data_IF_840054813710
#
_entry.id   IF_840054813710
#
_cell.length_a   1.000
_cell.length_b   1.000
_cell.length_c   1.000
_cell.angle_alpha   90.00
_cell.angle_beta   90.00
_cell.angle_gamma   90.00
#
_symmetry.space_group_name_H-M   'P 1'
#
loop_
_entity.id
_entity.type
_entity.pdbx_description
1 polymer ?
#
# COMPACT_ATOMS: atom_id res chain seq x y z
N UNK A 1 4.32 18.74 -42.49
CA UNK A 1 3.75 20.32 -41.42
C UNK A 1 2.38 19.88 -41.02
N UNK A 2 2.72 20.36 -39.43
CA UNK A 2 1.52 19.87 -38.39
C UNK A 2 0.42 18.41 -38.58
N UNK A 3 0.86 17.53 -38.13
CA UNK A 3 -0.15 16.18 -37.92
C UNK A 3 -0.83 16.70 -36.16
N UNK A 4 -1.94 17.71 -35.90
CA UNK A 4 -2.54 17.97 -34.54
C UNK A 4 -2.66 17.02 -33.84
N UNK A 5 -2.45 17.25 -32.30
CA UNK A 5 -2.48 15.94 -31.43
C UNK A 5 -3.71 16.39 -30.63
N UNK A 6 -4.76 15.12 -30.99
CA UNK A 6 -6.05 15.05 -30.10
C UNK A 6 -5.52 14.86 -28.90
N UNK A 7 -5.07 15.73 -27.91
CA UNK A 7 -4.81 15.09 -26.48
C UNK A 7 -6.52 14.88 -25.72
N UNK A 8 -6.86 13.54 -26.03
CA UNK A 8 -7.85 13.44 -25.25
C UNK A 8 -8.08 13.51 -23.76
N UNK A 9 -9.01 14.97 -23.13
CA UNK A 9 -8.82 15.41 -21.91
C UNK A 9 -10.10 14.29 -21.78
N UNK A 10 -9.80 13.00 -20.98
CA UNK A 10 -10.79 12.25 -20.29
C UNK A 10 -10.59 12.18 -19.03
N UNK A 11 -10.99 14.07 -18.35
CA UNK A 11 -10.95 14.18 -17.23
C UNK A 11 -12.67 14.38 -16.68
N UNK A 12 -13.21 14.22 -15.89
CA UNK A 12 -15.23 14.48 -15.69
C UNK A 12 -15.35 13.33 -16.59
N UNK A 13 -16.33 12.29 -15.59
CA UNK A 13 -17.02 11.46 -16.85
C UNK A 13 -17.63 10.22 -15.43
N UNK A 14 -16.85 9.54 -14.73
CA UNK A 14 -17.65 8.65 -13.42
C UNK A 14 -17.84 9.00 -12.20
N UNK A 15 -18.72 9.72 -11.65
CA UNK A 15 -19.32 9.43 -10.61
C UNK A 15 -20.44 8.36 -10.38
N UNK A 16 -20.22 8.12 -9.04
CA UNK A 16 -21.26 6.61 -8.94
C UNK A 16 -20.64 5.32 -8.95
N UNK A 17 -19.75 4.69 -8.12
CA UNK A 17 -20.28 3.45 -8.15
C UNK A 17 -18.29 2.78 -8.49
N UNK A 18 -17.15 3.89 -8.39
CA UNK A 18 -15.76 3.11 -7.99
C UNK A 18 -16.28 2.40 -6.25
N UNK A 19 -15.28 1.50 -6.21
CA UNK A 19 -14.76 0.65 -5.01
C UNK A 19 -13.12 0.89 -4.43
N UNK A 20 -12.46 0.30 -3.88
CA UNK A 20 -11.22 -0.32 -4.07
C UNK A 20 -10.65 -0.30 -2.15
N UNK A 21 -9.36 -1.61 -2.46
CA UNK A 21 -8.54 -1.26 -1.46
C UNK A 21 -7.46 -2.37 -1.77
N UNK A 22 -6.48 -1.77 -2.23
CA UNK A 22 -4.75 -1.90 -0.81
C UNK A 22 -3.86 -0.83 -0.93
N UNK A 23 -2.65 -0.55 -0.10
CA UNK A 23 -1.84 -0.24 -0.80
C UNK A 23 -0.57 -0.67 -1.15
N UNK A 24 0.02 -0.36 -2.07
CA UNK A 24 1.28 -0.93 -2.69
C UNK A 24 2.44 -0.35 -2.67
N UNK A 25 3.85 -0.34 -1.80
CA UNK A 25 4.61 0.46 -1.66
C UNK A 25 5.54 0.04 -2.42
N UNK A 26 5.72 -0.69 -2.95
CA UNK A 26 6.52 -1.82 -4.35
C UNK A 26 6.07 -1.26 -5.58
N UNK A 27 5.45 -0.32 -5.61
CA UNK A 27 4.71 0.28 -7.36
C UNK A 27 6.37 1.43 -8.32
N UNK A 28 6.16 1.61 -9.27
CA UNK A 28 7.10 2.22 -9.67
C UNK A 28 7.28 3.57 -9.86
N UNK A 29 5.78 4.29 -9.38
CA UNK A 29 5.89 5.72 -8.97
C UNK A 29 6.24 6.01 -7.45
N UNK A 30 6.69 4.50 -6.58
CA UNK A 30 7.36 5.07 -5.63
C UNK A 30 8.98 4.90 -5.16
N UNK A 31 9.05 4.76 -6.85
CA UNK A 31 10.69 3.45 -6.57
C UNK A 31 11.92 4.48 -6.40
N UNK A 32 12.76 4.12 -5.18
CA UNK A 32 14.29 4.67 -5.26
C UNK A 32 15.21 4.18 -5.91
N UNK A 33 15.81 4.73 -6.93
CA UNK A 33 16.87 4.00 -7.95
C UNK A 33 18.12 3.81 -7.40
N UNK A 34 18.14 3.24 -6.30
CA UNK A 34 19.63 3.32 -5.13
C UNK A 34 19.00 1.49 -5.59
N UNK A 35 20.36 0.90 -5.39
CA UNK A 35 20.86 -0.30 -4.43
C UNK A 35 20.93 -1.10 -3.21
N UNK A 36 21.00 0.53 -1.97
CA UNK A 36 20.49 0.45 -1.07
C UNK A 36 20.11 1.70 -0.55
N UNK A 37 18.92 1.62 0.17
CA UNK A 37 17.89 2.91 1.36
C UNK A 37 17.59 2.43 2.42
N UNK A 38 17.16 3.27 3.06
CA UNK A 38 16.16 3.73 4.24
C UNK A 38 14.86 4.23 3.65
N UNK A 39 13.73 3.31 4.04
CA UNK A 39 12.67 4.32 4.02
C UNK A 39 11.51 4.44 5.20
N UNK A 40 11.18 5.27 6.01
CA UNK A 40 10.36 5.40 6.49
C UNK A 40 9.07 6.02 6.24
N UNK A 41 7.65 4.98 5.93
CA UNK A 41 6.29 6.01 6.42
C UNK A 41 5.51 5.85 7.48
N UNK A 42 4.90 6.52 7.56
CA UNK A 42 3.72 6.86 8.32
C UNK A 42 2.23 7.59 7.51
N UNK A 43 1.71 6.77 7.49
CA UNK A 43 0.02 7.00 7.21
C UNK A 43 -1.41 7.00 8.05
N UNK A 44 -1.84 8.20 8.12
CA UNK A 44 -3.21 8.04 9.01
C UNK A 44 -4.35 8.94 8.49
N UNK A 45 -5.36 8.71 8.77
CA UNK A 45 -6.81 9.37 8.59
C UNK A 45 -6.83 11.18 9.12
N UNK A 46 -6.06 11.28 9.99
CA UNK A 46 -6.14 12.75 10.50
C UNK A 46 -5.89 13.70 9.31
N UNK A 47 -5.23 13.23 8.66
CA UNK A 47 -5.10 14.11 7.37
C UNK A 47 -5.58 13.83 6.45
N UNK A 48 -6.60 13.01 6.56
CA UNK A 48 -7.86 13.27 5.55
C UNK A 48 -9.29 13.41 6.60
N UNK A 49 -9.16 14.27 7.38
CA UNK A 49 -9.92 15.15 8.37
C UNK A 49 -11.08 14.32 9.12
N UNK A 50 -10.69 12.49 9.36
CA UNK A 50 -11.50 11.47 10.04
C UNK A 50 -10.32 10.76 10.87
N UNK A 51 -11.15 9.66 11.74
CA UNK A 51 -10.69 8.74 13.00
C UNK A 51 -11.31 7.50 12.70
N UNK A 52 -11.31 6.57 11.39
CA UNK A 52 -12.03 5.64 11.04
C UNK A 52 -11.76 5.18 9.93
N UNK A 53 -12.01 3.72 9.94
CA UNK A 53 -11.52 2.63 8.88
C UNK A 53 -10.02 2.36 8.96
N UNK A 54 -8.82 2.60 8.09
CA UNK A 54 -7.56 2.83 7.87
C UNK A 54 -7.25 3.66 9.22
N UNK A 55 -7.26 4.05 10.23
CA UNK A 55 -6.62 4.94 11.46
C UNK A 55 -5.46 5.30 11.15
N UNK A 56 -4.62 4.39 11.24
CA UNK A 56 -3.08 4.48 11.12
C UNK A 56 -1.93 3.09 10.58
N UNK A 57 -0.88 3.31 9.89
CA UNK A 57 0.04 2.79 9.21
C UNK A 57 1.49 3.41 9.71
N UNK A 58 2.18 2.36 9.99
CA UNK A 58 3.88 2.70 9.83
C UNK A 58 4.76 1.59 9.17
N UNK A 59 5.66 2.14 8.50
CA UNK A 59 6.14 0.89 8.22
C UNK A 59 7.61 1.37 7.83
N UNK A 60 8.61 0.39 8.25
CA UNK A 60 10.19 0.74 7.78
C UNK A 60 10.77 -0.52 6.78
N UNK A 61 10.99 0.05 5.69
CA UNK A 61 11.81 -0.61 4.60
C UNK A 61 13.54 -0.27 4.45
N UNK A 62 14.11 -1.69 4.14
CA UNK A 62 15.62 -1.83 3.86
C UNK A 62 15.47 -2.23 3.20
N UNK A 63 16.22 -1.80 1.95
CA UNK A 63 17.11 -2.21 0.69
C UNK A 63 18.38 -2.26 0.39
N UNK A 64 19.25 -3.06 0.28
CA UNK A 64 20.72 -3.87 0.51
C UNK A 64 21.03 -4.66 -0.33
N UNK A 65 22.63 -4.17 -0.75
CA UNK A 65 22.98 -5.65 -1.60
C UNK A 65 23.13 -6.72 -0.62
N UNK A 66 23.44 -6.88 0.17
CA UNK A 66 23.30 -8.44 1.58
C UNK A 66 22.21 -8.57 1.61
N UNK A 67 21.13 -8.39 1.59
CA UNK A 67 19.56 -9.00 1.57
C UNK A 67 20.01 -9.85 0.50
N UNK A 68 20.55 -10.07 -0.42
CA UNK A 68 20.52 -11.18 -2.00
C UNK A 68 20.85 -12.33 -1.13
N UNK A 69 21.85 -12.29 -0.11
CA UNK A 69 21.69 -14.21 0.31
C UNK A 69 20.84 -14.24 1.49
N UNK A 70 19.25 -13.95 1.62
CA UNK A 70 18.23 -13.91 2.36
C UNK A 70 17.62 -15.39 1.35
N UNK A 71 17.50 -16.08 2.75
CA UNK A 71 17.07 -17.57 2.17
C UNK A 71 15.33 -17.23 1.72
N UNK A 72 14.83 -16.40 2.16
CA UNK A 72 13.34 -16.60 1.90
C UNK A 72 13.58 -15.81 0.10
N UNK A 73 14.56 -15.74 -0.30
CA UNK A 73 14.23 -15.26 -2.52
C UNK A 73 14.72 -16.43 -2.53
N UNK A 74 15.05 -17.74 -2.00
CA UNK A 74 14.09 -19.10 -2.81
C UNK A 74 12.94 -19.03 -3.28
N UNK A 75 12.08 -18.39 -2.67
CA UNK A 75 10.86 -18.95 -2.71
C UNK A 75 10.51 -17.49 -4.35
N UNK A 76 11.02 -16.71 -4.29
CA UNK A 76 10.60 -15.69 -5.25
C UNK A 76 10.95 -15.78 -6.79
N UNK A 77 9.92 -16.19 -7.53
CA UNK A 77 10.03 -16.67 -9.46
C UNK A 77 11.18 -14.89 -10.18
N UNK A 78 12.15 -15.45 -9.54
CA UNK A 78 13.55 -15.23 -10.85
C UNK A 78 14.08 -14.50 -12.61
N UNK A 79 13.33 -14.06 -12.97
CA UNK A 79 13.68 -13.68 -14.45
C UNK A 79 15.12 -14.03 -14.81
N UNK A 80 15.40 -14.34 -15.91
CA UNK A 80 16.83 -14.08 -16.26
C UNK A 80 16.46 -12.41 -17.18
N UNK A 81 17.44 -11.86 -16.92
CA UNK A 81 18.14 -11.02 -17.54
C UNK A 81 17.26 -9.01 -16.90
N UNK A 82 16.69 -9.78 -15.70
CA UNK A 82 16.25 -8.58 -14.98
C UNK A 82 16.97 -8.14 -13.68
N UNK A 83 17.38 -6.75 -13.24
CA UNK A 83 17.97 -6.67 -12.47
C UNK A 83 17.39 -6.59 -11.88
N UNK A 84 17.93 -7.14 -10.00
CA UNK A 84 17.41 -7.57 -8.87
C UNK A 84 17.86 -6.79 -7.87
N UNK A 85 16.99 -6.71 -6.83
CA UNK A 85 17.31 -5.83 -5.74
C UNK A 85 16.14 -6.72 -4.65
N UNK A 86 16.61 -7.20 -3.52
CA UNK A 86 16.37 -7.43 -2.23
C UNK A 86 15.92 -6.40 -1.04
N UNK A 87 14.87 -6.59 -0.56
CA UNK A 87 14.68 -5.71 0.51
C UNK A 87 14.02 -6.46 1.32
N UNK A 88 13.94 -6.33 2.77
CA UNK A 88 13.04 -6.19 3.96
C UNK A 88 12.10 -4.95 4.32
N UNK A 89 10.96 -5.46 5.01
CA UNK A 89 10.33 -4.13 5.37
C UNK A 89 9.36 -4.76 6.52
N UNK A 90 9.02 -3.93 7.88
CA UNK A 90 8.02 -4.10 8.95
C UNK A 90 7.44 -3.16 8.58
N UNK A 91 5.56 -3.57 8.27
CA UNK A 91 4.91 -3.12 8.31
C UNK A 91 3.63 -3.10 9.63
N UNK A 92 2.94 -2.09 10.05
CA UNK A 92 2.29 -2.57 11.17
C UNK A 92 0.75 -1.30 10.55
N UNK A 93 -0.55 -2.27 10.64
CA UNK A 93 -1.80 -1.47 10.23
C UNK A 93 -2.95 -1.30 11.39
N UNK A 94 -3.52 -0.86 11.56
CA UNK A 94 -4.55 -0.34 12.30
C UNK A 94 -5.81 0.26 12.01
N UNK A 95 -7.18 -0.62 12.36
CA UNK A 95 -8.04 -0.51 12.02
C UNK A 95 -9.19 -0.06 12.71
N UNK A 96 -10.01 1.09 12.67
CA UNK A 96 -11.43 1.02 13.64
C UNK A 96 -12.54 1.21 12.82
N UNK A 97 -13.80 1.05 13.95
CA UNK A 97 -15.16 1.65 13.49
C UNK A 97 -15.43 2.98 13.45
N UNK A 98 -15.99 3.81 13.23
CA UNK A 98 -16.47 5.04 13.18
C UNK A 98 -16.34 5.24 14.41
N UNK A 99 -17.35 4.66 15.77
CA UNK A 99 -17.09 5.37 16.95
C UNK A 99 -16.49 5.18 17.90
N UNK A 100 -15.00 4.65 17.80
CA UNK A 100 -14.54 4.26 18.31
C UNK A 100 -13.91 4.46 20.03
N UNK A 101 -14.58 5.15 20.22
CA UNK A 101 -14.91 6.07 21.54
C UNK A 101 -15.73 5.36 22.38
N UNK A 102 -16.65 4.51 21.38
CA UNK A 102 -17.60 3.64 22.19
C UNK A 102 -17.20 2.44 22.89
N UNK A 103 -17.10 1.83 24.31
CA UNK A 103 -16.62 0.65 24.27
C UNK A 103 -17.06 -1.20 24.02
N UNK A 104 -18.16 -0.78 23.54
CA UNK A 104 -19.13 -1.80 22.85
C UNK A 104 -18.77 -1.72 21.49
N UNK A 105 -19.46 -3.41 20.95
CA UNK A 105 -19.19 -3.53 19.42
C UNK A 105 -19.86 -2.84 18.36
N UNK A 106 -19.76 -2.55 17.34
CA UNK A 106 -20.54 -1.85 16.61
C UNK A 106 -21.03 -2.59 15.73
N UNK A 107 -22.00 -3.00 15.44
CA UNK A 107 -22.76 -4.10 14.53
C UNK A 107 -23.35 -3.03 13.86
N UNK A 108 -22.91 -3.58 12.32
CA UNK A 108 -22.66 -3.18 10.95
C UNK A 108 -21.59 -2.00 10.58
N UNK A 109 -20.28 -2.05 11.23
CA UNK A 109 -18.87 -1.40 11.08
C UNK A 109 -18.08 -2.29 11.16
N UNK A 110 -17.14 -2.22 11.06
CA UNK A 110 -15.05 -2.95 11.01
C UNK A 110 -15.45 -3.71 12.12
N UNK A 111 -14.74 -4.59 12.75
CA UNK A 111 -13.97 -4.62 13.77
C UNK A 111 -12.80 -3.93 13.82
N UNK A 112 -12.24 -3.49 15.56
CA UNK A 112 -10.95 -3.30 15.55
C UNK A 112 -10.18 -4.61 15.29
N UNK A 113 -9.20 -4.07 14.26
CA UNK A 113 -8.27 -5.00 14.11
C UNK A 113 -6.99 -4.13 13.53
N UNK A 114 -5.82 -5.04 14.68
CA UNK A 114 -4.43 -4.51 13.87
C UNK A 114 -3.42 -5.69 13.53
N UNK A 115 -2.37 -5.50 12.59
CA UNK A 115 -1.69 -6.40 11.86
C UNK A 115 -0.33 -5.79 12.25
N UNK A 116 0.45 -6.60 12.38
CA UNK A 116 2.27 -6.37 12.50
C UNK A 116 2.78 -7.10 11.50
N UNK A 117 3.68 -7.66 10.46
CA UNK A 117 4.22 -8.34 9.79
C UNK A 117 5.73 -8.12 9.16
N UNK A 118 6.39 -8.32 8.84
CA UNK A 118 7.68 -8.52 8.50
C UNK A 118 7.83 -8.84 6.93
N UNK A 119 7.42 -8.30 6.00
CA UNK A 119 7.52 -8.17 4.65
C UNK A 119 9.01 -9.09 3.88
N UNK A 120 9.74 -9.80 3.55
CA UNK A 120 10.88 -9.94 2.58
C UNK A 120 10.39 -9.80 1.31
N UNK A 121 11.46 -9.37 0.15
CA UNK A 121 10.48 -8.78 -1.34
C UNK A 121 11.60 -8.57 -2.27
N UNK A 122 11.73 -8.99 -3.53
CA UNK A 122 12.60 -8.99 -4.58
C UNK A 122 11.63 -8.00 -5.30
N UNK A 123 12.41 -7.21 -6.25
CA UNK A 123 12.26 -6.30 -7.36
C UNK A 123 12.93 -6.70 -8.44
N UNK A 124 12.85 -7.08 -9.07
CA UNK A 124 12.98 -7.51 -10.58
C UNK A 124 12.47 -6.45 -12.03
N UNK A 125 13.78 -5.63 -12.46
CA UNK A 125 13.16 -4.61 -13.80
C UNK A 125 14.02 -5.11 -14.65
N UNK A 126 13.34 -5.29 -15.53
CA UNK A 126 13.60 -5.59 -17.10
C UNK A 126 13.93 -3.76 -17.93
N UNK A 127 14.47 -3.24 -18.29
CA UNK A 127 14.89 -2.07 -18.50
C UNK A 127 14.70 -2.04 -20.14
N UNK A 128 14.96 -3.06 -20.67
CA UNK A 128 14.56 -3.39 -22.53
C UNK A 128 13.19 -3.01 -22.72
N UNK A 129 12.45 -4.00 -21.58
CA UNK A 129 11.05 -3.90 -22.12
C UNK A 129 9.94 -3.30 -20.93
N UNK A 130 10.83 -2.26 -20.74
CA UNK A 130 10.24 -1.23 -19.41
C UNK A 130 9.04 -1.75 -18.89
N UNK A 131 9.92 -3.65 -18.00
CA UNK A 131 8.68 -4.17 -17.35
C UNK A 131 9.14 -4.41 -15.77
N UNK A 132 8.14 -4.48 -14.54
CA UNK A 132 8.59 -4.57 -13.45
C UNK A 132 7.82 -5.85 -12.71
N UNK A 133 8.74 -6.52 -11.99
CA UNK A 133 8.44 -7.64 -11.24
C UNK A 133 8.55 -8.11 -9.95
N UNK A 134 7.16 -7.69 -8.92
CA UNK A 134 8.15 -7.81 -7.36
C UNK A 134 6.99 -9.33 -7.03
N UNK A 135 7.67 -9.49 -6.03
CA UNK A 135 7.24 -10.69 -5.23
C UNK A 135 7.42 -10.59 -3.73
N UNK A 136 7.06 -11.01 -3.02
CA UNK A 136 7.00 -10.82 -1.50
C UNK A 136 5.94 -11.71 -0.62
N UNK A 137 7.12 -12.50 0.92
CA UNK A 137 6.36 -13.01 1.34
C UNK A 137 6.46 -12.54 2.91
N UNK A 138 4.94 -12.27 3.62
CA UNK A 138 4.68 -11.74 4.69
C UNK A 138 4.84 -12.67 5.39
N UNK A 139 5.22 -12.26 7.14
CA UNK A 139 5.43 -13.36 8.23
C UNK A 139 5.58 -12.36 9.02
N UNK A 140 4.07 -12.48 9.89
CA UNK A 140 3.67 -11.80 11.70
C UNK A 140 2.41 -11.90 11.76
N UNK A 141 1.44 -11.58 12.46
CA UNK A 141 0.55 -11.63 13.11
C UNK A 141 -0.48 -10.69 13.52
N UNK A 142 -1.95 -10.78 13.10
CA UNK A 142 -3.42 -9.97 13.40
C UNK A 142 -3.67 -10.16 14.84
N UNK A 143 -4.19 -9.50 15.49
CA UNK A 143 -4.79 -9.38 16.22
C UNK A 143 -4.07 -8.66 17.60
N UNK A 144 -4.43 -8.73 19.04
CA UNK A 144 -3.93 -8.22 20.30
C UNK A 144 -2.03 -8.39 20.28
N UNK A 145 -1.43 -9.17 19.47
CA UNK A 145 0.12 -9.67 19.18
C UNK A 145 0.18 -8.46 18.21
N UNK A 146 -0.58 -7.40 17.75
CA UNK A 146 0.20 -6.76 16.77
C UNK A 146 0.05 -5.16 17.59
N UNK A 147 0.08 -4.99 18.61
CA UNK A 147 -0.07 -4.08 19.51
C UNK A 147 -0.48 -2.70 19.38
N UNK A 148 -1.94 -2.90 18.49
CA UNK A 148 -2.63 -1.96 17.76
C UNK A 148 -3.70 -0.95 18.93
N UNK A 149 -4.07 -1.38 19.97
CA UNK A 149 -4.46 -0.58 21.28
C UNK A 149 -3.38 0.05 22.13
N UNK A 150 -2.09 -0.50 22.41
CA UNK A 150 -1.52 0.20 22.99
C UNK A 150 -0.11 1.59 22.18
N UNK A 151 -0.79 0.88 20.73
CA UNK A 151 0.12 2.25 20.27
C UNK A 151 -1.09 3.28 19.63
N UNK A 152 -2.23 3.01 19.58
CA UNK A 152 -3.08 4.34 19.07
C UNK A 152 -3.34 4.87 20.14
N UNK A 153 -3.72 4.38 21.65
CA UNK A 153 -3.86 4.67 22.95
C UNK A 153 -2.62 5.78 23.29
N UNK A 154 -1.82 5.37 22.70
CA UNK A 154 -0.14 6.18 22.86
C UNK A 154 -0.21 7.47 22.39
N UNK A 155 -0.71 7.15 20.85
CA UNK A 155 -0.90 8.66 20.01
C UNK A 155 -2.16 9.57 20.48
N UNK A 156 -3.07 8.95 20.41
CA UNK A 156 -4.08 9.61 21.52
C UNK A 156 -4.05 10.33 22.91
N UNK A 157 -3.28 9.87 23.48
CA UNK A 157 -2.75 10.31 24.54
C UNK A 157 -2.01 11.31 24.99
N UNK A 158 -0.79 11.23 23.23
CA UNK A 158 0.22 12.51 23.10
C UNK A 158 -0.37 13.45 22.60
N UNK A 159 -1.33 13.39 21.68
CA UNK A 159 -2.27 14.14 20.33
C UNK A 159 -3.48 15.24 21.30
N UNK A 160 -3.68 14.42 22.46
CA UNK A 160 -4.82 15.01 23.01
C UNK A 160 -6.21 14.51 22.20
N UNK A 161 -6.15 13.37 21.49
CA UNK A 161 -7.27 12.80 20.16
C UNK A 161 -8.10 12.18 21.04
N UNK A 162 -9.17 12.21 21.21
CA UNK A 162 -10.46 11.11 21.56
C UNK A 162 -9.77 9.84 21.98
N UNK A 163 -10.11 8.77 23.42
CA UNK A 163 -9.53 7.80 23.72
C UNK A 163 -10.43 6.50 23.13
N UNK A 164 -9.85 5.66 22.21
CA UNK A 164 -10.46 4.69 21.96
C UNK A 164 -10.47 3.65 22.84
N UNK A 165 -11.79 2.72 23.03
CA UNK A 165 -12.38 2.23 24.21
C UNK A 165 -12.53 1.28 23.62
N UNK A 166 -13.00 0.17 22.79
CA UNK A 166 -13.52 -0.50 22.04
C UNK A 166 -12.41 -1.62 21.78
N UNK A 167 -11.39 -1.49 21.83
CA UNK A 167 -9.98 -2.75 21.09
C UNK A 167 -10.09 -3.90 22.18
N UNK A 168 -10.40 -4.09 23.26
CA UNK A 168 -10.72 -5.41 24.11
C UNK A 168 -11.63 -6.26 23.37
N UNK A 169 -12.75 -5.64 22.10
CA UNK A 169 -13.41 -6.29 21.32
C UNK A 169 -12.50 -6.85 19.77
N UNK A 170 -11.36 -6.26 19.68
CA UNK A 170 -10.63 -6.85 18.28
C UNK A 170 -11.08 -7.54 17.86
N UNK A 171 -10.48 -8.08 16.82
CA UNK A 171 -10.54 -9.48 15.86
C UNK A 171 -8.57 -9.92 16.91
N UNK A 172 -9.22 -10.98 16.70
CA UNK A 172 -8.14 -12.53 17.95
C UNK A 172 -6.93 -12.38 17.20
N UNK A 173 -5.58 -12.87 17.97
CA UNK A 173 -4.25 -13.52 17.58
C UNK A 173 -4.73 -14.61 16.37
N UNK A 174 -4.07 -14.35 15.47
CA UNK A 174 -3.89 -15.29 14.07
C UNK A 174 -2.81 -14.94 13.38
N UNK A 175 -2.04 -15.99 12.83
CA UNK A 175 -0.75 -16.12 12.00
C UNK A 175 -1.03 -14.84 10.87
N UNK A 176 -0.17 -14.32 10.40
CA UNK A 176 0.18 -13.96 9.28
C UNK A 176 0.78 -14.74 8.15
N UNK A 177 0.60 -15.15 7.24
CA UNK A 177 1.17 -15.81 5.99
C UNK A 177 0.78 -15.80 4.71
N UNK A 178 1.44 -14.65 3.69
CA UNK A 178 0.72 -14.08 2.79
C UNK A 178 2.13 -13.94 1.32
N UNK A 179 1.52 -14.47 0.49
CA UNK A 179 2.53 -14.25 -0.80
C UNK A 179 1.96 -13.34 -1.74
N UNK A 180 2.89 -12.32 -2.53
CA UNK A 180 2.32 -11.62 -3.11
C UNK A 180 2.92 -11.12 -4.54
N UNK A 181 2.65 -11.26 -5.74
CA UNK A 181 3.18 -11.12 -6.98
C UNK A 181 2.78 -9.76 -7.32
N UNK A 182 3.29 -8.86 -8.16
CA UNK A 182 3.19 -7.82 -8.99
C UNK A 182 4.01 -7.39 -10.39
N UNK A 183 3.05 -7.42 -11.07
CA UNK A 183 3.65 -6.68 -12.44
C UNK A 183 3.48 -5.18 -12.64
N UNK A 184 4.43 -4.31 -13.27
CA UNK A 184 4.09 -3.01 -14.23
C UNK A 184 4.98 -3.67 -15.24
N UNK A 185 3.74 -2.99 -16.47
CA UNK A 185 4.46 -2.51 -18.11
C UNK A 185 4.16 -1.36 -18.00
N UNK A 186 5.14 -0.19 -18.38
CA UNK A 186 5.21 0.97 -19.09
C UNK A 186 4.61 0.74 -20.26
N UNK A 187 3.77 1.49 -20.52
CA UNK A 187 2.34 1.69 -21.75
C UNK A 187 2.38 2.83 -22.48
N UNK A 188 3.18 4.20 -21.64
CA UNK A 188 3.31 5.16 -22.70
C UNK A 188 4.27 6.03 -21.57
N UNK A 189 5.07 6.48 -22.22
CA UNK A 189 6.75 7.49 -22.15
C UNK A 189 6.40 8.79 -22.73
N UNK A 190 6.41 9.84 -22.34
CA UNK A 190 6.88 11.04 -23.14
C UNK A 190 7.94 11.87 -22.46
N UNK A 191 9.12 11.65 -22.78
CA UNK A 191 10.40 12.47 -22.43
C UNK A 191 10.87 11.86 -20.78
N UNK A 192 11.22 12.72 -20.32
CA UNK A 192 11.30 12.61 -18.80
C UNK A 192 9.74 13.53 -18.06
N UNK A 193 9.30 13.71 -19.23
CA UNK A 193 7.93 14.27 -18.37
C UNK A 193 6.74 13.59 -17.93
N UNK A 194 6.73 12.68 -18.56
CA UNK A 194 5.37 11.72 -18.32
C UNK A 194 5.77 10.16 -18.39
N UNK A 195 4.93 9.32 -17.86
CA UNK A 195 5.01 7.86 -18.01
C UNK A 195 3.83 7.44 -17.20
N UNK A 196 2.86 6.44 -17.55
CA UNK A 196 1.77 5.63 -17.93
C UNK A 196 2.43 4.13 -17.77
N UNK A 197 1.79 3.76 -16.73
CA UNK A 197 1.88 2.15 -16.46
C UNK A 197 0.63 1.49 -15.86
N UNK A 198 0.65 0.42 -16.88
CA UNK A 198 -0.52 -0.74 -16.61
C UNK A 198 0.21 -1.66 -15.28
N UNK A 199 -0.67 -1.68 -14.58
CA UNK A 199 -0.25 -2.72 -13.17
C UNK A 199 -1.24 -3.82 -12.68
N UNK A 200 -0.82 -5.58 -12.20
CA UNK A 200 -1.45 -6.41 -12.02
C UNK A 200 -0.67 -6.78 -10.76
N UNK A 201 -1.74 -6.68 -9.96
CA UNK A 201 -1.40 -7.80 -8.10
C UNK A 201 -1.74 -8.86 -7.70
N UNK A 202 -1.12 -9.95 -7.01
CA UNK A 202 -2.04 -11.25 -6.73
C UNK A 202 -1.38 -11.36 -5.44
N UNK A 203 -2.21 -11.63 -4.46
CA UNK A 203 -1.93 -11.65 -2.66
C UNK A 203 -3.01 -13.16 -2.27
N UNK A 204 -2.15 -14.23 -2.05
CA UNK A 204 -2.82 -15.29 -1.74
C UNK A 204 -2.06 -15.56 -0.04
N UNK A 205 -2.99 -15.60 1.03
CA UNK A 205 -2.57 -15.40 2.16
C UNK A 205 -3.94 -15.21 3.48
N UNK A 206 -3.30 -15.71 4.61
CA UNK A 206 -4.05 -15.46 5.95
C UNK A 206 -4.51 -14.09 6.09
N UNK A 207 -3.76 -13.45 5.86
CA UNK A 207 -4.26 -11.41 6.27
C UNK A 207 -5.01 -11.09 5.32
N UNK A 208 -4.51 -11.46 3.88
CA UNK A 208 -5.32 -11.17 2.48
C UNK A 208 -5.30 -12.06 1.40
N UNK A 209 -6.41 -12.31 0.88
CA UNK A 209 -6.14 -12.72 -0.11
C UNK A 209 -7.31 -12.80 -1.46
N UNK A 210 -6.55 -12.01 -2.68
CA UNK A 210 -7.47 -11.10 -4.05
C UNK A 210 -6.56 -10.82 -4.88
N UNK A 211 -6.42 -9.79 -5.54
CA UNK A 211 -6.07 -9.17 -7.01
C UNK A 211 -6.61 -8.04 -7.33
N UNK A 212 -5.62 -7.33 -8.03
CA UNK A 212 -5.48 -6.18 -8.64
C UNK A 212 -5.17 -5.90 -9.71
N UNK A 213 -5.71 -4.97 -10.40
CA UNK A 213 -5.52 -4.45 -12.01
C UNK A 213 -5.55 -3.27 -11.73
N UNK A 214 -4.71 -2.01 -12.26
CA UNK A 214 -4.94 -0.68 -12.49
C UNK A 214 -3.81 -0.08 -13.52
N UNK A 215 -4.15 1.35 -13.20
CA UNK A 215 -2.96 1.92 -14.42
C UNK A 215 -2.43 3.13 -13.15
N UNK A 216 -0.84 3.68 -12.55
CA UNK A 216 -0.50 4.22 -12.50
C UNK A 216 0.66 5.48 -13.47
N UNK A 217 0.22 6.89 -13.14
CA UNK A 217 0.77 7.76 -13.89
C UNK A 217 1.81 8.55 -12.99
N UNK A 218 2.37 9.13 -13.73
CA UNK A 218 3.34 10.47 -13.30
C UNK A 218 3.90 11.44 -14.08
N UNK A 219 3.94 12.33 -13.29
CA UNK A 219 3.85 13.69 -14.63
C UNK A 219 4.89 14.92 -13.64
N UNK A 220 5.95 15.57 -14.12
CA UNK A 220 6.82 16.43 -13.59
C UNK A 220 8.36 15.86 -13.99
N UNK A 221 9.35 16.12 -13.39
CA UNK A 221 10.48 15.69 -13.59
C UNK A 221 10.75 14.61 -13.01
N UNK A 222 11.37 13.43 -13.85
CA UNK A 222 11.45 12.13 -13.09
C UNK A 222 12.15 11.80 -14.18
N UNK A 223 13.33 10.76 -13.13
CA UNK A 223 13.93 9.44 -13.88
C UNK A 223 12.89 8.47 -14.50
N UNK A 224 13.25 7.55 -15.46
CA UNK A 224 12.39 6.92 -15.82
C UNK A 224 12.90 5.24 -14.81
N UNK A 225 12.24 4.63 -13.70
CA UNK A 225 12.25 3.76 -13.08
C UNK A 225 13.40 2.21 -13.84
N UNK A 226 12.93 2.66 -15.35
CA UNK A 226 13.18 1.65 -16.14
C UNK A 226 15.09 2.49 -16.80
N UNK A 227 14.83 3.19 -16.35
CA UNK A 227 16.48 3.56 -17.19
C UNK A 227 17.69 3.52 -15.81
N UNK A 228 18.64 3.07 -16.32
CA UNK A 228 19.69 3.27 -15.07
C UNK A 228 19.61 4.59 -14.80
N UNK A 229 20.50 5.12 -13.36
CA UNK A 229 20.41 6.22 -12.75
C UNK A 229 21.62 7.10 -13.38
N UNK A 230 21.31 7.64 -14.46
CA UNK A 230 22.72 8.69 -14.78
C UNK A 230 22.85 9.42 -13.41
N UNK A 231 23.71 9.68 -13.47
CA UNK A 231 24.72 10.61 -12.78
C UNK A 231 24.45 12.12 -12.56
N UNK A 232 23.51 12.59 -13.11
CA UNK A 232 23.36 14.23 -13.44
C UNK A 232 22.29 14.94 -13.52
N UNK A 233 21.31 14.01 -12.83
CA UNK A 233 19.99 14.75 -12.15
C UNK A 233 19.67 14.32 -10.60
N UNK A 234 20.56 14.73 -9.43
CA UNK A 234 20.13 14.95 -7.95
C UNK A 234 18.77 15.15 -7.64
N UNK A 235 18.02 16.02 -8.43
CA UNK A 235 16.66 16.50 -8.42
C UNK A 235 15.48 15.46 -9.16
N UNK A 236 14.71 15.13 -8.60
CA UNK A 236 13.40 14.89 -9.45
C UNK A 236 12.35 15.73 -8.03
N UNK A 237 11.22 16.01 -8.85
CA UNK A 237 9.92 16.43 -8.58
C UNK A 237 8.68 15.81 -8.96
N UNK A 238 8.05 15.06 -8.78
CA UNK A 238 6.68 14.57 -9.90
C UNK A 238 5.34 14.50 -8.95
N UNK A 239 4.65 14.82 -10.01
CA UNK A 239 3.21 13.98 -8.79
C UNK A 239 2.74 12.52 -9.57
N UNK A 240 1.84 11.91 -8.83
CA UNK A 240 1.63 10.54 -9.26
C UNK A 240 0.02 10.63 -9.36
N UNK A 241 -0.45 10.06 -10.16
CA UNK A 241 -1.82 9.49 -9.68
C UNK A 241 -2.45 7.61 -9.75
N UNK A 242 -2.77 7.35 -9.15
CA UNK A 242 -3.19 5.84 -9.25
C UNK A 242 -4.32 5.20 -9.15
N UNK A 243 -5.17 4.10 -10.47
CA UNK A 243 -6.45 3.93 -10.42
C UNK A 243 -6.20 2.56 -9.96
N UNK A 244 -7.05 1.85 -9.22
CA UNK A 244 -6.83 0.28 -8.75
C UNK A 244 -8.15 -0.45 -8.74
N UNK A 245 -8.47 -1.09 -9.71
CA UNK A 245 -9.64 -2.41 -9.37
C UNK A 245 -8.95 -3.53 -8.29
N UNK A 246 -9.66 -3.66 -7.53
CA UNK A 246 -9.39 -4.93 -6.58
C UNK A 246 -10.60 -5.86 -6.24
N UNK A 247 -10.31 -7.01 -6.41
CA UNK A 247 -11.24 -8.15 -5.97
C UNK A 247 -11.01 -8.88 -5.00
N UNK A 248 -11.56 -8.98 -3.72
CA UNK A 248 -11.48 -9.40 -2.45
C UNK A 248 -11.89 -10.78 -2.17
N UNK A 249 -10.91 -11.73 -2.45
CA UNK A 249 -10.96 -13.09 -2.20
C UNK A 249 -11.43 -13.15 -0.55
N UNK A 250 -10.89 -12.73 0.64
CA UNK A 250 -10.51 -12.57 1.91
C UNK A 250 -9.87 -11.56 2.53
N UNK A 251 -10.30 -10.89 3.72
CA UNK A 251 -9.64 -9.96 4.55
C UNK A 251 -9.72 -10.64 6.02
N UNK A 252 -8.66 -10.57 6.58
CA UNK A 252 -8.63 -10.89 8.11
C UNK A 252 -9.21 -9.76 9.04
N UNK A 253 -9.05 -8.07 8.75
CA UNK A 253 -9.34 -6.99 9.00
C UNK A 253 -10.92 -6.95 9.36
N UNK A 254 -11.49 -7.37 8.27
CA UNK A 254 -13.01 -7.47 8.35
C UNK A 254 -13.57 -8.68 8.66
N UNK A 255 -12.81 -9.98 8.20
CA UNK A 255 -13.54 -11.16 8.47
C UNK A 255 -13.04 -12.25 9.85
N UNK A 256 -12.39 -11.77 10.10
CA UNK A 256 -11.60 -11.91 11.68
C UNK A 256 -10.19 -13.26 10.73
N UNK A 257 -9.48 -13.80 12.25
CA UNK A 257 -8.62 -14.37 11.77
C UNK A 257 -9.00 -16.31 10.59
N UNK A 258 -7.91 -16.75 9.87
CA UNK A 258 -8.34 -17.77 8.81
C UNK A 258 -7.97 -19.16 9.66
N UNK A 259 -7.00 -18.89 10.38
CA UNK A 259 -6.70 -20.19 11.34
C UNK A 259 -7.33 -20.30 12.85
N UNK A 260 -7.91 -19.15 13.05
CA UNK A 260 -8.85 -18.77 14.16
C UNK A 260 -9.65 -18.08 14.15
N UNK A 261 -10.72 -18.68 14.69
CA UNK A 261 -12.26 -18.30 14.23
C UNK A 261 -13.14 -17.77 15.51
N UNK A 262 -12.69 -17.82 16.60
CA UNK A 262 -12.58 -17.24 18.18
C UNK A 262 -12.87 -15.91 18.25
N UNK A 263 -13.47 -14.95 16.92
CA UNK A 263 -13.59 -13.50 16.94
C UNK A 263 -14.52 -12.92 17.54
N UNK A 264 -14.69 -11.98 18.92
CA UNK A 264 -15.55 -11.45 19.20
C UNK A 264 -17.07 -10.86 18.27
N UNK A 265 -16.39 -10.04 16.88
CA UNK A 265 -17.12 -9.52 16.08
C UNK A 265 -16.53 -9.71 14.73
N UNK A 266 -17.26 -10.19 13.63
CA UNK A 266 -16.28 -10.03 12.15
C UNK A 266 -17.66 -9.58 10.98
N UNK A 267 -16.96 -8.94 10.36
CA UNK A 267 -17.93 -9.41 8.91
C UNK A 267 -18.41 -9.90 8.03
N UNK A 268 -19.73 -10.74 7.93
CA UNK A 268 -19.77 -11.88 7.07
C UNK A 268 -19.77 -11.93 5.95
N UNK A 269 -18.82 -12.86 5.56
CA UNK A 269 -18.39 -12.83 3.96
C UNK A 269 -19.69 -12.55 3.11
N UNK A 270 -21.01 -12.60 3.39
CA UNK A 270 -21.44 -12.31 2.35
C UNK A 270 -21.74 -10.96 2.61
N UNK A 271 -21.23 -9.73 3.22
CA UNK A 271 -21.62 -8.74 3.40
C UNK A 271 -20.00 -8.02 3.33
N UNK A 272 -19.27 -8.52 2.45
CA UNK A 272 -17.75 -7.81 2.17
C UNK A 272 -17.87 -7.85 0.66
N UNK A 273 -17.96 -6.48 0.43
CA UNK A 273 -17.44 -5.71 -0.97
C UNK A 273 -16.71 -6.44 -2.13
N UNK A 274 -16.65 -7.25 -2.82
CA UNK A 274 -15.72 -8.02 -3.50
C UNK A 274 -15.26 -7.77 -4.55
N UNK A 275 -16.13 -6.17 -5.32
CA UNK A 275 -15.07 -5.81 -5.86
C UNK A 275 -15.22 -4.46 -5.72
N UNK A 276 -14.00 -3.67 -5.99
CA UNK A 276 -13.47 -2.69 -5.81
C UNK A 276 -12.58 -1.59 -6.45
N UNK A 277 -12.85 -0.19 -6.66
CA UNK A 277 -11.34 0.61 -7.58
C UNK A 277 -10.85 1.91 -6.77
N UNK A 278 -9.82 1.52 -5.90
CA UNK A 278 -8.97 3.02 -5.56
C UNK A 278 -8.27 3.69 -6.55
N UNK A 279 -8.08 4.99 -5.76
CA UNK A 279 -7.61 6.24 -6.19
C UNK A 279 -6.30 6.35 -4.92
N UNK A 280 -4.75 6.31 -5.41
CA UNK A 280 -3.92 7.02 -4.52
C UNK A 280 -3.99 8.31 -5.66
N UNK A 281 -3.11 9.51 -5.06
CA UNK A 281 -2.65 10.00 -5.54
C UNK A 281 -1.28 10.79 -4.18
N UNK A 282 -0.11 11.98 -5.22
CA UNK A 282 1.13 12.47 -4.53
C UNK A 282 1.44 12.71 -5.22
N UNK A 283 2.68 14.03 -4.15
CA UNK A 283 3.92 14.31 -4.71
C UNK A 283 5.05 14.07 -4.14
N UNK A 284 6.58 13.75 -5.28
CA UNK A 284 7.56 12.91 -4.49
C UNK A 284 8.41 14.22 -4.70
N UNK A 285 9.31 14.47 -4.23
CA UNK A 285 10.67 15.18 -4.39
C UNK A 285 11.86 14.35 -4.01
N UNK A 286 12.61 14.15 -4.99
CA UNK A 286 13.70 13.50 -4.57
C UNK A 286 14.96 14.28 -4.75
N UNK A 287 15.77 14.52 -3.43
CA UNK A 287 17.29 15.31 -3.96
C UNK A 287 18.24 14.30 -3.42
N UNK A 288 19.24 14.13 -4.33
CA UNK A 288 20.08 13.46 -4.14
C UNK A 288 19.77 11.74 -3.56
N UNK A 289 20.51 11.44 -1.86
CA UNK A 289 19.64 10.40 -1.88
C UNK A 289 18.81 10.70 -0.92
N UNK A 290 18.13 11.61 -0.66
CA UNK A 290 16.71 11.97 0.39
C UNK A 290 15.68 12.21 -0.82
N UNK A 291 14.82 11.53 0.02
CA UNK A 291 13.62 10.65 -0.75
C UNK A 291 12.23 11.59 -0.22
N UNK A 292 11.65 11.95 -0.53
CA UNK A 292 10.14 13.07 0.47
C UNK A 292 8.88 12.52 -0.59
N UNK A 293 8.29 11.95 0.13
CA UNK A 293 6.79 11.80 -0.37
C UNK A 293 5.85 12.66 0.58
N UNK A 294 4.55 13.19 0.06
CA UNK A 294 3.11 12.83 0.59
C UNK A 294 2.30 12.25 -0.44
N UNK A 295 1.67 11.67 0.29
CA UNK A 295 0.61 10.62 -0.26
C UNK A 295 -0.79 10.92 0.09
N UNK A 296 -2.07 10.33 -0.69
CA UNK A 296 -3.21 10.43 -0.30
C UNK A 296 -4.14 8.99 -0.71
N UNK A 297 -4.49 8.81 -0.19
CA UNK A 297 -5.55 7.83 -1.04
C UNK A 297 -7.82 8.18 -0.69
N UNK A 298 -7.90 7.52 -1.38
CA UNK A 298 -9.30 7.68 -1.86
C UNK A 298 -9.58 5.94 -1.74
N UNK A 299 -10.16 5.46 -0.89
CA UNK A 299 -10.57 4.20 -0.75
C UNK A 299 -12.07 4.14 -0.42
N UNK A 300 -13.26 3.37 -0.83
CA UNK A 300 -14.36 2.99 -0.46
C UNK A 300 -15.09 1.95 0.48
N UNK A 301 -16.24 2.21 0.54
CA UNK A 301 -16.78 0.61 1.34
C UNK A 301 -16.14 -0.33 0.87
N UNK A 302 -15.74 -1.39 1.84
CA UNK A 302 -15.00 -2.42 1.67
C UNK A 302 -16.30 -3.13 2.74
N UNK A 303 -17.56 -3.35 3.03
CA UNK A 303 -18.60 -4.25 3.03
C UNK A 303 -19.53 -3.39 3.03
N UNK A 304 -20.81 -3.48 2.99
CA UNK A 304 -22.40 -3.32 2.44
C UNK A 304 -22.63 -2.18 3.25
N UNK A 305 -22.16 -2.34 4.62
CA UNK A 305 -23.20 -0.86 5.69
C UNK A 305 -21.91 -0.23 5.90
N UNK A 306 -20.70 -0.09 5.31
CA UNK A 306 -19.60 0.43 5.37
C UNK A 306 -19.61 2.03 4.58
N UNK A 307 -18.75 2.81 4.90
CA UNK A 307 -18.85 3.99 4.03
C UNK A 307 -16.89 3.74 2.99
N UNK A 308 -17.13 4.61 2.51
CA UNK A 308 -16.02 5.63 1.85
C UNK A 308 -14.83 5.90 3.04
N UNK A 309 -13.14 5.74 2.64
CA UNK A 309 -12.23 6.06 3.90
C UNK A 309 -11.21 6.84 2.96
N UNK A 310 -10.77 7.43 3.47
CA UNK A 310 -9.08 8.64 3.11
C UNK A 310 -8.58 8.49 4.03
N UNK A 311 -7.09 8.27 3.61
CA UNK A 311 -5.94 9.02 4.58
C UNK A 311 -4.76 9.79 3.80
N UNK A 312 -3.58 10.29 4.39
CA UNK A 312 -2.96 10.38 3.77
C UNK A 312 -1.44 9.82 4.37
N UNK A 313 -0.53 10.44 3.82
CA UNK A 313 0.57 9.94 4.33
C UNK A 313 2.07 10.50 4.07
N UNK A 314 3.27 10.47 4.53
CA UNK A 314 4.43 11.19 4.51
C UNK A 314 5.51 9.81 4.94
N UNK A 315 6.28 9.96 3.09
CA UNK A 315 7.38 8.86 3.14
C UNK A 315 8.68 9.54 3.32
N UNK A 316 9.39 9.04 4.40
CA UNK A 316 10.86 9.94 4.27
C UNK A 316 12.05 8.91 3.97
N UNK A 317 12.89 9.18 3.22
CA UNK A 317 14.19 7.83 2.46
C UNK A 317 15.23 8.82 1.99
N UNK A 318 16.62 7.48 2.44
CA UNK A 318 17.99 7.98 2.38
C UNK A 318 18.08 6.62 1.65
N UNK A 319 19.09 7.22 0.78
CA UNK A 319 20.40 6.15 0.38
C UNK A 319 21.64 6.20 0.76
N UNK A 320 22.22 5.27 0.94
CA UNK A 320 23.38 4.98 2.06
C UNK A 320 24.52 4.82 1.15
#
# INVERSE_FOLDING_TARGET
MIRSILLILLIAGFWKSSSAQKIDHLSSYSDIQSSNYFRFNYDNDLFAGTDQNYTQGFSFELVAPFLDANPVNHLFYRPNDFEIRYGIFVEHIAYTPANFELPEIQIGDRPFAAAIYLKSFMIATDRENARRLTSSVSVGMIGPAAFGDAMQTTIHKITGSKMPLGWRNQVKNDLVLTYEMGFEQQVIRLKDLFSLQAQANVAIGTLFTGAAVGMNMTFGILNSPFKPATNNQGFKLYAYAASIVNVIGYDATLQGGLLNDNNPYTIAAKDVERVTGQFNYGIVLQIKKVYLEYSRTALTKEFATGNSAKWGGIKLGFGF
#
